data_IF_104546468729
#
_entry.id   IF_104546468729
#
_cell.length_a   1.000
_cell.length_b   1.000
_cell.length_c   1.000
_cell.angle_alpha   90.00
_cell.angle_beta   90.00
_cell.angle_gamma   90.00
#
_symmetry.space_group_name_H-M   'P 1'
#
loop_
_entity.id
_entity.type
_entity.pdbx_description
1 polymer ?
#
# COMPACT_ATOMS: atom_id res chain seq x y z
N UNK A 1 3.49 -16.87 -6.77
CA UNK A 1 3.92 -16.08 -5.73
C UNK A 1 3.65 -16.39 -3.92
N UNK A 2 4.61 -16.05 -3.07
CA UNK A 2 4.65 -16.41 -2.06
C UNK A 2 3.66 -15.59 -1.12
N UNK A 3 3.64 -14.27 -1.60
CA UNK A 3 2.74 -13.24 -0.76
C UNK A 3 1.13 -13.27 -1.32
N UNK A 4 0.83 -14.13 -2.89
CA UNK A 4 -0.35 -14.28 -3.12
C UNK A 4 -1.40 -13.10 -3.26
N UNK A 5 -2.52 -13.11 -2.93
CA UNK A 5 -3.07 -11.86 -2.73
C UNK A 5 -3.40 -11.69 -1.07
N UNK A 6 -2.80 -11.96 0.01
CA UNK A 6 -2.95 -11.59 1.37
C UNK A 6 -2.37 -10.34 1.89
N UNK A 7 -3.26 -9.67 2.82
CA UNK A 7 -3.20 -8.40 3.49
C UNK A 7 -2.44 -8.16 3.81
N UNK A 8 -1.90 -7.40 3.98
CA UNK A 8 -0.65 -6.69 4.61
C UNK A 8 -0.96 -6.61 6.12
N UNK A 9 0.14 -6.98 7.09
CA UNK A 9 -0.01 -7.18 8.42
C UNK A 9 1.41 -7.02 9.11
N UNK A 10 1.41 -6.78 10.33
CA UNK A 10 2.96 -7.54 11.08
C UNK A 10 2.98 -8.71 11.87
N UNK A 11 4.07 -9.27 11.22
CA UNK A 11 4.28 -10.93 11.41
C UNK A 11 5.47 -11.26 12.80
N UNK A 12 4.65 -12.17 13.60
CA UNK A 12 5.70 -12.16 14.99
C UNK A 12 6.90 -12.77 14.90
N UNK A 13 7.63 -12.55 15.50
CA UNK A 13 8.91 -13.10 15.17
C UNK A 13 8.18 -14.61 14.90
N UNK A 14 9.75 -15.21 14.31
CA UNK A 14 10.01 -16.74 14.12
C UNK A 14 8.79 -16.62 12.52
N UNK A 15 8.18 -15.95 12.37
CA UNK A 15 7.74 -16.31 11.09
C UNK A 15 8.29 -17.22 9.68
N UNK A 16 7.68 -17.40 8.80
CA UNK A 16 8.22 -17.90 7.73
C UNK A 16 8.95 -17.08 6.64
N UNK A 17 10.12 -16.93 6.43
CA UNK A 17 10.69 -15.60 6.39
C UNK A 17 11.29 -15.76 4.47
N UNK A 18 10.80 -15.21 3.69
CA UNK A 18 11.21 -14.87 2.35
C UNK A 18 12.71 -13.78 2.23
N UNK A 19 12.97 -14.43 1.35
CA UNK A 19 14.35 -13.64 1.09
C UNK A 19 14.36 -12.45 -0.19
N UNK A 20 13.89 -11.32 0.27
CA UNK A 20 14.25 -10.11 -0.85
C UNK A 20 15.56 -10.70 -1.76
N UNK A 21 15.46 -9.84 -2.89
CA UNK A 21 16.63 -9.51 -4.21
C UNK A 21 17.36 -8.45 -3.95
N UNK A 22 18.64 -8.16 -3.80
CA UNK A 22 18.97 -6.83 -3.68
C UNK A 22 18.72 -6.53 -5.42
N UNK A 23 18.66 -5.07 -5.33
CA UNK A 23 18.29 -4.01 -6.33
C UNK A 23 18.83 -3.02 -6.11
N UNK A 24 19.41 -2.17 -6.79
CA UNK A 24 20.44 -0.93 -6.02
C UNK A 24 20.86 -0.22 -4.67
N UNK A 25 21.40 -1.63 -3.82
CA UNK A 25 21.29 -1.14 -2.77
C UNK A 25 20.42 -1.70 -1.59
N UNK A 26 19.24 -2.41 -2.00
CA UNK A 26 18.35 -2.41 -1.59
C UNK A 26 17.35 -3.95 -1.72
N UNK A 27 17.17 -4.34 -0.94
CA UNK A 27 16.57 -5.89 -0.61
C UNK A 27 18.16 -6.40 -0.11
N UNK A 28 18.34 -8.25 -0.39
CA UNK A 28 19.22 -9.02 -0.05
C UNK A 28 19.55 -9.77 1.24
N UNK A 29 20.50 -10.14 1.93
CA UNK A 29 20.66 -10.76 2.60
C UNK A 29 20.59 -10.34 4.02
N UNK A 30 19.73 -11.11 5.01
CA UNK A 30 19.07 -10.30 6.17
C UNK A 30 17.54 -9.35 6.09
N UNK A 31 17.50 -9.14 4.94
CA UNK A 31 16.13 -8.33 4.07
C UNK A 31 15.17 -9.57 3.86
N UNK A 32 14.03 -9.60 4.73
CA UNK A 32 13.22 -10.82 4.29
C UNK A 32 11.79 -10.38 4.07
N UNK A 33 11.03 -10.56 3.69
CA UNK A 33 9.38 -10.55 3.98
C UNK A 33 9.05 -11.85 4.90
N UNK A 34 7.84 -11.21 5.04
CA UNK A 34 7.49 -12.69 5.99
C UNK A 34 5.93 -12.79 5.96
N UNK A 35 5.53 -14.49 6.12
CA UNK A 35 4.16 -15.13 5.50
C UNK A 35 3.65 -15.65 7.10
N UNK A 36 2.69 -15.17 7.34
CA UNK A 36 1.84 -15.64 9.28
C UNK A 36 0.73 -15.74 8.63
N UNK A 37 -0.10 -17.27 8.73
CA UNK A 37 -1.38 -17.37 8.47
C UNK A 37 -1.63 -16.54 7.47
N UNK A 38 -2.40 -16.28 7.34
CA UNK A 38 -3.42 -15.06 6.65
C UNK A 38 -2.67 -13.69 6.04
N UNK A 39 -1.67 -13.32 6.66
CA UNK A 39 -1.45 -11.96 6.11
C UNK A 39 0.68 -12.31 5.62
N UNK A 40 0.97 -10.76 5.15
CA UNK A 40 2.13 -10.65 4.31
C UNK A 40 2.49 -9.70 5.05
N UNK A 41 3.45 -9.43 5.79
CA UNK A 41 4.27 -8.61 6.28
C UNK A 41 5.74 -8.14 4.81
N UNK A 42 5.96 -6.97 4.28
CA UNK A 42 7.23 -6.33 3.36
C UNK A 42 8.22 -5.98 4.73
N UNK A 43 9.36 -6.40 3.82
CA UNK A 43 10.51 -6.05 4.84
C UNK A 43 10.31 -4.01 4.99
N UNK A 44 11.58 -4.05 6.16
CA UNK A 44 10.76 -2.92 6.78
C UNK A 44 11.20 -1.71 5.76
N UNK A 45 12.04 -1.30 5.28
CA UNK A 45 11.97 -0.44 4.14
C UNK A 45 11.16 -0.27 2.73
N UNK A 46 10.17 -1.20 3.08
CA UNK A 46 8.84 -1.27 1.52
C UNK A 46 7.64 -0.70 2.78
N UNK A 47 7.64 -0.52 3.70
CA UNK A 47 6.30 -0.77 4.74
C UNK A 47 5.51 0.58 4.53
N UNK A 48 6.56 1.64 4.28
CA UNK A 48 6.04 3.38 4.00
C UNK A 48 5.37 3.16 2.74
N UNK A 49 6.26 2.66 1.73
CA UNK A 49 6.07 2.72 -0.09
C UNK A 49 4.77 1.99 0.21
N UNK A 50 4.23 1.27 0.64
CA UNK A 50 3.10 -0.02 0.37
C UNK A 50 1.69 0.56 0.89
N UNK A 51 2.37 1.65 2.25
CA UNK A 51 1.50 2.32 2.84
C UNK A 51 0.35 3.55 2.02
N UNK A 52 1.78 4.38 1.93
CA UNK A 52 1.12 5.42 0.53
C UNK A 52 0.73 5.06 -0.93
N UNK A 53 0.94 3.76 -1.33
CA UNK A 53 0.45 3.62 -2.52
C UNK A 53 -1.06 2.98 -2.07
N UNK A 54 -1.19 2.42 -1.07
CA UNK A 54 -3.01 1.69 -1.04
C UNK A 54 -3.27 2.86 -0.11
N UNK A 55 -2.91 4.20 0.17
CA UNK A 55 -3.74 5.28 0.36
C UNK A 55 -4.21 5.89 -0.49
N UNK A 56 -3.42 6.04 -1.48
CA UNK A 56 -3.55 6.77 -2.92
C UNK A 56 -4.62 5.94 -3.95
N UNK A 57 -4.62 4.28 -3.84
CA UNK A 57 -5.60 3.72 -4.27
C UNK A 57 -6.99 4.06 -3.60
N UNK A 58 -7.00 3.88 -2.61
CA UNK A 58 -8.63 4.37 -2.02
C UNK A 58 -8.83 5.72 -2.22
N UNK A 59 -8.39 6.68 -2.78
CA UNK A 59 -8.58 7.72 -2.64
C UNK A 59 -8.87 8.18 -4.31
N UNK A 60 -8.04 7.19 -5.42
CA UNK A 60 -8.16 7.57 -6.82
C UNK A 60 -9.24 6.52 -7.36
N UNK A 61 -9.34 5.66 -6.39
CA UNK A 61 -10.28 4.84 -7.42
C UNK A 61 -11.56 5.01 -6.22
N UNK A 62 -12.82 5.77 -5.64
CA UNK A 62 -13.43 5.97 -5.03
C UNK A 62 -15.08 5.46 -6.29
N UNK A 63 -14.94 4.77 -7.24
CA UNK A 63 -15.93 4.17 -8.06
C UNK A 63 -16.14 5.09 -9.17
N UNK A 64 -17.45 4.96 -9.82
CA UNK A 64 -17.64 5.62 -11.17
C UNK A 64 -17.68 5.14 -12.35
N UNK A 65 -17.19 6.39 -13.02
CA UNK A 65 -16.23 6.17 -14.81
C UNK A 65 -15.58 7.09 -14.88
N UNK A 66 -14.70 6.44 -15.39
CA UNK A 66 -13.70 7.22 -16.11
C UNK A 66 -13.90 7.73 -16.91
N UNK A 67 -13.56 9.33 -16.71
CA UNK A 67 -14.13 10.34 -18.03
C UNK A 67 -13.70 10.24 -19.35
N UNK A 68 -12.15 9.66 -19.61
CA UNK A 68 -11.65 9.45 -20.78
C UNK A 68 -12.38 8.03 -21.32
N UNK A 69 -12.39 7.18 -20.75
CA UNK A 69 -12.33 5.67 -21.78
C UNK A 69 -13.73 5.28 -21.27
N UNK A 70 -14.32 6.19 -20.57
CA UNK A 70 -15.86 5.49 -20.36
C UNK A 70 -15.97 3.94 -19.52
N UNK A 71 -15.06 3.85 -18.93
CA UNK A 71 -14.73 2.60 -18.45
C UNK A 71 -15.03 2.30 -16.82
N UNK A 72 -15.73 1.67 -16.41
CA UNK A 72 -16.18 1.29 -15.29
C UNK A 72 -15.30 1.44 -14.06
N UNK A 73 -15.06 2.59 -12.86
CA UNK A 73 -13.84 2.20 -12.05
C UNK A 73 -14.11 1.34 -10.79
N UNK A 74 -13.47 0.76 -10.43
CA UNK A 74 -13.91 0.32 -8.68
C UNK A 74 -14.17 1.04 -7.49
N UNK A 75 -14.30 1.10 -6.48
CA UNK A 75 -14.35 1.88 -5.49
C UNK A 75 -13.45 1.09 -4.52
N UNK A 76 -12.61 1.00 -4.25
CA UNK A 76 -11.75 0.37 -3.43
C UNK A 76 -11.03 1.29 -1.82
N UNK A 77 -11.51 -0.03 -0.81
CA UNK A 77 -12.24 1.16 0.61
C UNK A 77 -10.91 0.23 1.19
N UNK A 78 -9.97 1.45 2.02
CA UNK A 78 -9.44 0.40 3.87
C UNK A 78 -10.07 0.29 4.55
N UNK A 79 -9.80 -0.37 5.19
CA UNK A 79 -10.24 -0.96 6.46
C UNK A 79 -9.62 -1.41 7.25
N UNK A 80 -9.83 -1.70 8.63
CA UNK A 80 -9.14 -3.19 9.52
C UNK A 80 -10.29 -3.72 9.89
N UNK A 81 -11.42 -4.36 9.13
CA UNK A 81 -12.42 -5.56 8.94
C UNK A 81 -11.69 -6.45 7.57
N UNK A 82 -11.11 -7.33 8.41
CA UNK A 82 -10.17 -8.18 7.73
C UNK A 82 -10.99 -9.77 6.74
N UNK A 83 -12.17 -9.37 7.51
CA UNK A 83 -13.18 -10.27 6.81
C UNK A 83 -13.82 -9.84 5.68
N UNK A 84 -13.44 -8.51 4.87
CA UNK A 84 -13.96 -7.50 3.98
C UNK A 84 -13.02 -7.91 3.06
N UNK A 85 -11.64 -7.82 3.45
CA UNK A 85 -10.84 -7.70 2.83
C UNK A 85 -10.74 -9.55 1.83
N UNK A 86 -10.83 -10.28 2.78
CA UNK A 86 -10.58 -11.78 2.35
C UNK A 86 -11.98 -11.90 1.45
N UNK A 87 -13.13 -11.02 1.72
CA UNK A 87 -14.44 -11.55 0.75
C UNK A 87 -14.41 -10.53 -0.57
N UNK A 88 -13.46 -9.90 -0.64
CA UNK A 88 -13.16 -8.91 -1.58
C UNK A 88 -12.91 -9.57 -2.61
N UNK A 89 -13.14 -10.17 -3.72
CA UNK A 89 -12.52 -10.96 -5.07
C UNK A 89 -13.83 -10.58 -6.42
N UNK A 90 -12.45 -11.02 -7.39
CA UNK A 90 -13.07 -10.87 -8.69
C UNK A 90 -13.03 -9.33 -8.86
N UNK A 91 -13.46 -8.95 -10.10
CA UNK A 91 -13.72 -7.58 -10.64
C UNK A 91 -15.20 -6.92 -10.36
N UNK A 92 -15.33 -6.84 -8.91
CA UNK A 92 -16.46 -6.54 -7.93
C UNK A 92 -16.30 -4.68 -8.37
N UNK A 93 -17.55 -4.33 -7.88
CA UNK A 93 -17.26 -2.64 -8.09
C UNK A 93 -16.79 -1.82 -6.50
N UNK A 94 -17.58 -3.11 -5.89
CA UNK A 94 -16.71 -2.48 -3.91
C UNK A 94 -15.68 -3.59 -4.09
N UNK A 95 -14.23 -3.19 -3.11
CA UNK A 95 -13.64 -3.92 -2.76
C UNK A 95 -12.84 -3.39 -1.95
N UNK A 96 -12.24 -3.89 -0.64
CA UNK A 96 -12.04 -3.90 0.42
C UNK A 96 -10.42 -4.44 0.32
N UNK A 97 -9.66 -3.14 1.07
CA UNK A 97 -7.98 -3.89 0.73
C UNK A 97 -7.70 -2.62 2.09
N UNK A 98 -6.36 -3.56 2.55
CA UNK A 98 -5.54 -3.01 3.65
C UNK A 98 -6.03 -2.88 4.71
N UNK A 99 -5.33 -3.13 5.91
CA UNK A 99 -5.67 -3.17 7.27
C UNK A 99 -5.37 -1.33 7.73
N UNK A 100 -5.87 -0.86 7.74
CA UNK A 100 -5.86 0.65 8.01
C UNK A 100 -4.95 1.37 9.22
N UNK A 101 -5.11 0.84 9.85
CA UNK A 101 -4.44 0.76 11.40
C UNK A 101 -2.82 0.55 11.25
N UNK A 102 -2.62 -0.79 9.91
CA UNK A 102 -1.43 -0.94 10.14
C UNK A 102 -0.51 -0.23 8.97
N UNK A 103 -1.68 -0.10 8.00
CA UNK A 103 -0.53 1.19 6.87
C UNK A 103 -0.35 2.41 7.82
N UNK A 104 -1.06 3.37 8.73
CA UNK A 104 -0.84 3.80 9.35
C UNK A 104 0.28 4.00 9.95
N UNK A 105 0.44 3.08 10.63
CA UNK A 105 1.51 2.79 11.66
C UNK A 105 3.44 2.97 10.46
N UNK A 106 2.67 2.03 9.68
CA UNK A 106 3.71 1.31 8.70
C UNK A 106 4.51 2.91 8.02
N UNK A 107 3.22 3.76 7.57
CA UNK A 107 3.61 5.03 7.20
C UNK A 107 4.61 5.91 8.25
N UNK A 108 3.77 6.14 9.42
CA UNK A 108 4.64 6.82 10.50
C UNK A 108 6.01 6.23 10.63
N UNK A 109 6.35 5.04 10.62
CA UNK A 109 7.59 4.81 10.95
C UNK A 109 8.63 4.45 9.99
N UNK A 110 8.36 4.49 8.42
CA UNK A 110 9.19 4.49 7.15
C UNK A 110 8.34 6.25 6.27
N UNK A 111 9.10 7.17 6.76
CA UNK A 111 8.75 8.27 6.04
C UNK A 111 9.45 7.99 4.42
N UNK A 112 9.10 9.12 3.54
CA UNK A 112 9.28 9.22 2.34
C UNK A 112 10.78 9.74 2.21
N UNK A 113 11.42 8.81 1.46
CA UNK A 113 12.73 8.74 1.23
C UNK A 113 12.90 9.26 -0.33
N UNK A 114 14.32 9.48 -0.74
CA UNK A 114 14.60 10.36 -2.19
C UNK A 114 13.83 8.83 -3.35
N UNK A 115 14.30 8.05 -2.69
CA UNK A 115 14.41 6.86 -4.08
C UNK A 115 12.52 6.66 -4.37
N UNK A 116 11.99 6.76 -3.31
CA UNK A 116 10.21 7.10 -3.72
C UNK A 116 9.95 8.21 -4.36
N UNK A 117 10.36 9.70 -3.72
CA UNK A 117 10.22 10.70 -4.47
C UNK A 117 10.36 10.89 -5.97
N UNK A 118 12.06 10.20 -6.35
CA UNK A 118 12.27 9.59 -7.61
C UNK A 118 11.42 9.20 -8.66
N UNK A 119 10.94 7.81 -8.12
CA UNK A 119 9.76 6.81 -8.50
C UNK A 119 8.89 7.97 -8.85
N UNK A 120 8.22 8.46 -7.76
CA UNK A 120 6.95 9.42 -8.10
C UNK A 120 6.80 10.23 -8.87
N UNK A 121 8.39 10.93 -9.07
CA UNK A 121 8.62 12.05 -10.81
C UNK A 121 8.57 10.95 -11.35
N UNK A 122 9.02 10.19 -11.90
CA UNK A 122 9.37 9.09 -12.85
C UNK A 122 8.24 8.09 -13.21
N UNK A 123 7.11 8.10 -12.25
CA UNK A 123 6.05 7.57 -12.84
C UNK A 123 4.92 9.20 -13.20
N UNK A 124 5.02 9.82 -12.54
CA UNK A 124 4.57 11.34 -13.32
C UNK A 124 4.85 11.75 -14.61
N UNK A 125 5.80 11.50 -15.20
CA UNK A 125 6.17 11.70 -16.50
C UNK A 125 5.64 10.79 -17.42
N UNK A 126 5.28 9.57 -17.29
CA UNK A 126 4.47 8.70 -17.87
C UNK A 126 3.07 8.47 -18.03
N UNK A 127 2.43 8.98 -16.54
CA UNK A 127 1.14 8.74 -16.51
C UNK A 127 -0.11 9.86 -16.14
N UNK A 128 1.01 11.30 -16.04
CA UNK A 128 0.48 12.73 -15.94
C UNK A 128 -0.52 12.44 -14.78
N UNK A 129 -0.18 11.67 -13.46
CA UNK A 129 -0.59 11.74 -11.81
C UNK A 129 0.59 11.57 -11.02
N UNK A 130 0.50 12.00 -9.99
CA UNK A 130 1.17 11.40 -8.74
C UNK A 130 0.81 10.94 -7.79
N UNK A 131 1.52 10.24 -6.79
CA UNK A 131 0.69 9.71 -5.77
C UNK A 131 0.94 11.14 -4.73
N UNK A 132 -0.54 11.62 -4.40
CA UNK A 132 -0.02 12.72 -3.33
C UNK A 132 0.53 12.79 -1.88
N UNK A 133 0.48 11.13 -1.13
CA UNK A 133 1.03 11.06 -0.44
C UNK A 133 2.61 10.51 0.21
N UNK A 134 3.35 11.08 -1.16
CA UNK A 134 4.47 11.14 -1.40
C UNK A 134 5.22 12.21 -1.75
N UNK A 135 4.52 13.20 -2.05
CA UNK A 135 4.57 14.50 -2.11
C UNK A 135 4.12 15.27 -0.93
N UNK A 136 3.15 14.78 0.03
CA UNK A 136 2.35 15.53 1.00
C UNK A 136 1.67 14.37 1.70
N UNK A 137 2.79 13.70 2.63
CA UNK A 137 2.62 12.31 3.42
C UNK A 137 1.85 13.33 4.93
N UNK A 138 1.84 14.09 4.73
CA UNK A 138 1.24 14.77 6.23
C UNK A 138 -0.54 14.48 5.63
N UNK A 139 -0.98 15.08 5.01
CA UNK A 139 -2.25 14.22 4.17
C UNK A 139 -2.95 13.22 4.55
N UNK A 140 -2.37 12.11 4.65
CA UNK A 140 -2.69 10.74 5.02
C UNK A 140 -3.07 11.14 6.97
N UNK A 141 -2.72 11.99 7.63
CA UNK A 141 -3.14 12.38 9.18
C UNK A 141 -4.84 13.12 8.83
N UNK A 142 -4.75 13.86 7.87
CA UNK A 142 -5.97 14.79 7.62
C UNK A 142 -7.29 13.24 7.40
N UNK A 143 -6.79 12.81 6.10
CA UNK A 143 -7.86 12.13 5.48
C UNK A 143 -8.38 10.92 6.38
N UNK A 144 -7.29 10.11 7.05
CA UNK A 144 -7.57 8.60 7.99
C UNK A 144 -7.40 8.93 9.41
N UNK A 145 -7.14 10.10 9.67
CA UNK A 145 -6.54 10.05 11.24
C UNK A 145 -8.17 11.54 11.46
N UNK A 146 -8.61 12.21 10.64
CA UNK A 146 -9.19 13.52 11.32
C UNK A 146 -8.10 14.14 11.70
N UNK A 147 -6.98 14.37 11.76
CA UNK A 147 -6.06 15.09 12.12
C UNK A 147 -5.84 15.85 10.99
N UNK A 148 -5.95 16.99 11.10
CA UNK A 148 -5.68 18.34 10.03
C UNK A 148 -4.93 19.33 10.95
N UNK A 149 -3.74 19.97 9.85
CA UNK A 149 -2.94 20.39 10.47
C UNK A 149 -3.34 21.84 9.65
#
# INVERSE_FOLDING_TARGET
SARGNLPFSNCPAGSEAFATIAYYGQGGSGQNNYRCGNYWQVWDKLKGNVARALFYMDIRYEGGTHSITGAAEPNLILTDNASLITASNGNASVAYMGLLSVLLQWHAADPVDDRERLRNEVVYTYQGNRNPFVDHPEWVACLFQNVCQ
#
